data_IF_910689503786
#
_entry.id   IF_910689503786
#
_cell.length_a   1.000
_cell.length_b   1.000
_cell.length_c   1.000
_cell.angle_alpha   90.00
_cell.angle_beta   90.00
_cell.angle_gamma   90.00
#
_symmetry.space_group_name_H-M   'P 1'
#
loop_
_entity.id
_entity.type
_entity.pdbx_description
1 polymer ?
#
# COMPACT_ATOMS: atom_id res chain seq x y z
N UNK A 1 3.62 6.72 10.71
CA UNK A 1 4.87 7.40 10.75
C UNK A 1 5.95 5.96 10.61
N UNK A 2 7.19 5.95 9.94
CA UNK A 2 7.43 4.69 9.41
C UNK A 2 8.93 4.69 10.27
N UNK A 3 9.81 3.63 10.50
CA UNK A 3 11.15 3.13 11.28
C UNK A 3 11.91 2.15 10.49
N UNK A 4 13.02 2.80 10.32
CA UNK A 4 14.08 1.93 9.29
C UNK A 4 14.61 1.25 9.84
N UNK A 5 15.08 -0.10 9.44
CA UNK A 5 16.63 -0.80 9.87
C UNK A 5 17.79 -0.20 8.98
N UNK A 6 18.57 -0.02 9.84
CA UNK A 6 20.44 -0.10 9.71
C UNK A 6 21.11 -1.37 9.68
N UNK A 7 21.47 -1.39 8.76
CA UNK A 7 23.05 -2.55 8.99
C UNK A 7 24.17 -1.71 9.07
N UNK A 8 24.97 -2.43 10.13
CA UNK A 8 26.48 -1.39 10.80
C UNK A 8 27.62 -2.55 9.85
N UNK A 9 28.62 -2.31 9.46
CA UNK A 9 29.79 -3.50 9.36
C UNK A 9 30.74 -2.44 10.63
N UNK A 10 31.47 -3.42 10.78
CA UNK A 10 32.47 -3.14 12.19
C UNK A 10 33.54 -3.84 11.04
N UNK A 11 34.48 -3.34 10.59
CA UNK A 11 35.56 -3.90 10.29
C UNK A 11 37.04 -4.33 11.29
N UNK A 12 37.41 -5.33 12.01
CA UNK A 12 38.83 -5.72 12.61
C UNK A 12 39.13 -6.52 11.74
N UNK A 13 40.58 -6.38 12.04
CA UNK A 13 41.60 -7.14 10.84
C UNK A 13 42.27 -8.10 12.07
N UNK A 14 41.97 -9.77 11.05
CA UNK A 14 42.65 -10.64 11.01
C UNK A 14 43.54 -11.19 13.25
N UNK A 15 43.57 -12.22 12.85
CA UNK A 15 43.55 -14.07 11.50
C UNK A 15 43.01 -15.20 12.21
N UNK A 16 43.25 -15.75 10.98
CA UNK A 16 42.41 -16.92 10.75
C UNK A 16 42.34 -18.20 11.92
N UNK A 17 41.28 -18.50 12.39
CA UNK A 17 41.51 -20.09 12.46
C UNK A 17 39.96 -20.44 12.75
N UNK A 18 39.76 -21.82 12.51
CA UNK A 18 38.37 -22.80 12.35
C UNK A 18 36.87 -22.45 12.06
N UNK A 19 36.19 -22.60 11.38
CA UNK A 19 35.18 -22.66 10.52
C UNK A 19 33.75 -23.54 11.45
N UNK A 20 33.72 -22.73 12.02
CA UNK A 20 32.02 -23.18 12.22
C UNK A 20 30.62 -21.99 11.87
N UNK A 21 29.96 -22.54 10.76
CA UNK A 21 29.11 -21.44 10.60
C UNK A 21 28.13 -21.56 11.60
N UNK A 22 28.21 -20.67 12.26
CA UNK A 22 27.08 -19.72 13.16
C UNK A 22 26.43 -18.94 12.21
N UNK A 23 25.06 -19.38 12.15
CA UNK A 23 24.37 -18.75 11.48
C UNK A 23 23.71 -17.14 12.41
N UNK A 24 24.53 -16.32 12.12
CA UNK A 24 24.61 -14.58 12.58
C UNK A 24 22.90 -14.11 12.42
N UNK A 25 22.43 -14.16 13.36
CA UNK A 25 21.28 -13.41 13.66
C UNK A 25 21.81 -11.85 13.21
N UNK A 26 21.42 -11.36 12.11
CA UNK A 26 21.73 -9.66 12.20
C UNK A 26 20.82 -9.45 12.95
N UNK A 27 21.27 -8.99 13.60
CA UNK A 27 19.88 -7.73 14.95
C UNK A 27 19.83 -6.42 13.71
N UNK A 28 18.97 -6.58 13.32
CA UNK A 28 18.54 -5.19 12.68
C UNK A 28 18.24 -4.00 13.54
N UNK A 29 18.86 -2.82 13.45
CA UNK A 29 18.51 -1.90 14.53
C UNK A 29 17.49 -0.74 13.91
N UNK A 30 17.08 -0.94 14.73
CA UNK A 30 15.28 -0.34 14.28
C UNK A 30 16.03 1.13 15.20
N UNK A 31 15.51 2.11 13.81
CA UNK A 31 15.38 3.56 14.06
C UNK A 31 14.49 4.26 13.93
N UNK A 32 14.26 4.77 14.74
CA UNK A 32 13.01 5.63 14.61
C UNK A 32 13.39 7.00 13.93
N UNK A 33 12.39 7.52 12.88
CA UNK A 33 12.76 8.57 12.08
C UNK A 33 11.60 9.71 13.02
N UNK A 34 11.84 10.83 13.27
CA UNK A 34 10.96 11.75 13.94
C UNK A 34 10.28 11.75 14.97
N UNK A 35 9.76 13.11 15.36
CA UNK A 35 9.27 13.14 16.83
C UNK A 35 8.61 12.19 17.12
N UNK A 36 7.15 11.79 16.74
CA UNK A 36 6.14 11.37 17.39
C UNK A 36 6.66 9.58 17.07
N UNK A 37 7.35 9.31 16.31
CA UNK A 37 7.71 7.91 15.79
C UNK A 37 9.03 7.69 17.55
N UNK A 38 9.81 8.48 17.96
CA UNK A 38 10.68 8.52 19.03
C UNK A 38 9.36 8.67 20.46
N UNK A 39 8.52 8.80 20.46
CA UNK A 39 7.48 9.34 22.06
C UNK A 39 6.30 7.78 21.85
N UNK A 40 6.39 7.18 20.44
CA UNK A 40 5.48 6.27 20.40
C UNK A 40 5.78 4.71 21.29
N UNK A 41 6.67 4.59 21.39
CA UNK A 41 7.40 3.25 21.99
C UNK A 41 7.09 3.32 23.23
N UNK A 42 6.39 4.22 23.95
CA UNK A 42 6.18 4.22 25.54
C UNK A 42 4.93 4.05 25.69
N UNK A 43 3.57 3.67 25.18
CA UNK A 43 2.09 3.12 25.21
C UNK A 43 1.90 1.72 24.43
N UNK A 44 1.21 0.88 25.87
CA UNK A 44 0.30 -0.71 25.16
C UNK A 44 -0.35 -0.64 24.29
N UNK A 45 -0.47 -1.65 23.54
CA UNK A 45 -1.01 -1.71 22.16
C UNK A 45 -2.54 -2.65 23.09
N UNK A 46 -3.48 -2.16 22.20
CA UNK A 46 -5.06 -2.82 21.74
C UNK A 46 -5.48 -2.73 20.91
N UNK A 47 -6.14 -4.42 21.15
CA UNK A 47 -6.51 -5.03 19.51
C UNK A 47 -5.88 -5.04 18.17
N UNK A 48 -5.99 -6.25 17.67
CA UNK A 48 -5.25 -6.75 16.32
C UNK A 48 -5.53 -5.99 15.30
N UNK A 49 -6.37 -4.88 15.12
CA UNK A 49 -7.27 -4.00 14.38
C UNK A 49 -6.44 -2.66 14.55
N UNK A 50 -5.94 -2.48 16.11
CA UNK A 50 -5.28 -0.91 15.94
C UNK A 50 -3.76 -0.85 15.54
N UNK A 51 -3.34 -0.44 14.71
CA UNK A 51 -1.85 0.35 14.38
C UNK A 51 -1.75 1.29 15.03
N UNK A 52 -1.44 1.25 16.26
CA UNK A 52 -1.24 2.37 17.25
C UNK A 52 0.78 2.30 17.50
N UNK A 53 1.11 3.18 16.79
CA UNK A 53 2.61 3.67 16.80
C UNK A 53 2.99 4.20 15.44
N UNK A 54 4.79 4.01 14.94
CA UNK A 54 5.21 4.01 13.78
C UNK A 54 5.53 2.25 13.39
N UNK A 55 4.65 2.63 12.36
CA UNK A 55 5.02 1.37 10.88
C UNK A 55 6.66 0.95 10.86
N UNK A 56 6.85 -0.27 10.51
CA UNK A 56 8.09 -0.82 9.95
C UNK A 56 7.87 -0.91 9.00
N UNK A 57 9.33 -0.45 7.98
CA UNK A 57 9.11 0.02 6.39
C UNK A 57 10.98 -0.50 5.86
N UNK A 58 10.58 -2.05 5.23
CA UNK A 58 12.24 -1.97 5.20
C UNK A 58 12.81 -1.51 3.67
N UNK A 59 11.81 -0.66 3.28
CA UNK A 59 12.05 -0.19 1.55
C UNK A 59 12.10 1.68 1.90
N UNK A 60 13.66 1.51 0.75
CA UNK A 60 14.26 3.15 0.87
C UNK A 60 14.06 3.32 -0.89
N UNK A 61 14.41 4.64 -1.23
CA UNK A 61 14.45 5.06 -2.72
C UNK A 61 13.38 4.62 -3.25
N UNK A 62 13.54 3.97 -4.60
CA UNK A 62 12.24 4.32 -5.62
C UNK A 62 11.07 2.93 -5.21
N UNK A 63 11.92 1.99 -4.69
CA UNK A 63 10.71 0.79 -3.63
C UNK A 63 10.27 1.26 -2.95
N UNK A 64 10.40 2.11 -1.91
CA UNK A 64 9.80 2.73 -0.72
C UNK A 64 8.88 4.02 -1.66
N UNK A 65 8.96 4.61 -2.91
CA UNK A 65 7.80 5.13 -3.60
C UNK A 65 6.79 4.64 -4.44
N UNK A 66 7.21 3.56 -4.89
CA UNK A 66 6.50 1.98 -5.55
C UNK A 66 5.70 1.51 -4.65
N UNK A 67 5.92 1.69 -3.56
CA UNK A 67 5.05 0.79 -1.99
C UNK A 67 4.17 1.60 -2.11
N UNK A 68 2.66 1.60 -2.14
CA UNK A 68 1.08 1.98 -2.38
C UNK A 68 1.43 2.55 -0.71
N UNK A 69 1.53 1.31 0.63
CA UNK A 69 1.29 1.26 1.96
C UNK A 69 2.28 2.59 2.64
N UNK A 70 3.27 2.39 1.86
CA UNK A 70 4.61 3.18 2.52
C UNK A 70 5.04 4.63 2.09
N UNK A 71 4.22 4.72 0.55
CA UNK A 71 4.44 5.98 -0.29
C UNK A 71 3.80 7.51 0.56
N UNK A 72 4.34 8.20 0.65
CA UNK A 72 3.74 9.42 1.24
C UNK A 72 4.04 10.78 0.01
N UNK A 73 4.50 10.39 -1.17
CA UNK A 73 4.52 11.37 -2.10
C UNK A 73 5.67 12.68 -1.45
N UNK A 74 4.80 14.17 -1.43
CA UNK A 74 5.61 14.81 -1.15
C UNK A 74 5.28 15.06 0.53
N UNK A 75 5.20 15.14 1.15
CA UNK A 75 4.47 14.65 2.24
C UNK A 75 5.60 13.90 3.19
N UNK A 76 7.19 13.41 2.53
CA UNK A 76 8.21 12.81 3.15
C UNK A 76 8.66 14.20 4.12
N UNK A 77 8.79 14.49 5.12
CA UNK A 77 9.81 15.18 5.80
C UNK A 77 11.33 15.37 5.51
N UNK A 78 11.99 16.31 5.79
CA UNK A 78 13.49 16.35 5.46
C UNK A 78 14.46 15.27 5.65
N UNK A 79 13.96 15.00 7.09
CA UNK A 79 14.71 13.93 8.32
C UNK A 79 14.12 12.53 7.54
N UNK A 80 12.96 12.28 7.12
CA UNK A 80 12.67 11.43 6.39
C UNK A 80 13.33 10.56 5.26
N UNK A 81 13.67 12.11 4.17
CA UNK A 81 14.04 12.37 2.82
C UNK A 81 15.67 11.73 2.93
N UNK A 82 16.39 12.01 4.08
CA UNK A 82 17.35 11.93 4.56
C UNK A 82 17.77 9.92 4.76
N UNK A 83 16.64 10.14 5.60
CA UNK A 83 16.94 8.68 6.26
C UNK A 83 16.30 7.27 5.06
N UNK A 84 15.62 7.57 4.24
CA UNK A 84 14.93 6.76 3.07
C UNK A 84 15.88 7.33 1.83
N UNK A 85 17.25 7.41 1.63
CA UNK A 85 18.02 8.18 0.56
C UNK A 85 16.68 8.70 -0.58
N UNK A 86 15.86 9.51 -0.22
CA UNK A 86 14.60 10.25 -1.22
C UNK A 86 15.32 11.43 -1.50
N UNK A 87 16.44 12.02 -0.79
CA UNK A 87 17.25 13.28 -1.40
C UNK A 87 17.27 13.49 -3.18
N UNK A 88 16.78 14.21 -3.61
CA UNK A 88 16.70 14.77 -5.34
C UNK A 88 15.82 13.39 -6.01
N UNK A 89 14.84 12.34 -5.49
CA UNK A 89 14.13 11.91 -6.12
C UNK A 89 12.56 12.45 -5.74
N UNK A 90 12.36 13.99 -4.80
CA UNK A 90 11.01 14.48 -5.07
C UNK A 90 11.73 15.95 -4.77
N UNK A 91 10.36 16.63 -5.48
CA UNK A 91 10.66 18.19 -4.87
C UNK A 91 10.74 18.62 -4.14
N UNK A 92 11.48 19.94 -3.82
CA UNK A 92 11.97 20.27 -2.96
C UNK A 92 10.93 20.72 -1.69
N UNK A 93 9.81 21.14 -2.08
CA UNK A 93 8.87 21.49 -0.98
C UNK A 93 8.68 20.33 -0.60
N UNK A 94 8.01 20.19 0.65
CA UNK A 94 7.33 19.56 1.47
C UNK A 94 5.85 19.86 1.64
N UNK A 95 5.03 18.53 1.54
CA UNK A 95 3.45 19.48 0.94
C UNK A 95 2.96 18.24 2.59
N UNK A 96 2.10 18.84 3.05
CA UNK A 96 1.07 18.39 4.15
C UNK A 96 0.13 17.68 3.62
N UNK A 97 0.32 16.17 4.16
CA UNK A 97 -1.01 15.77 3.90
C UNK A 97 -2.76 16.32 3.39
N UNK A 98 -2.76 17.36 4.57
CA UNK A 98 -4.05 18.02 3.53
C UNK A 98 -3.89 18.68 2.14
N UNK A 99 -2.69 19.27 2.13
CA UNK A 99 -2.31 20.22 0.79
C UNK A 99 -1.98 19.25 -0.72
N UNK A 100 -2.05 17.62 -0.30
CA UNK A 100 -2.21 16.81 -1.02
C UNK A 100 -3.73 16.53 -1.59
N UNK A 101 -4.11 16.40 -0.08
CA UNK A 101 -5.44 15.85 -0.59
C UNK A 101 -6.63 17.12 -1.72
N UNK A 102 -5.92 18.60 -1.07
CA UNK A 102 -6.81 19.39 -1.82
C UNK A 102 -6.47 19.60 -2.99
N UNK A 103 -4.45 19.48 -3.68
CA UNK A 103 -4.58 18.80 -4.64
C UNK A 103 -4.79 18.05 -5.53
N UNK A 104 -5.39 16.64 -4.72
CA UNK A 104 -5.92 15.49 -5.62
C UNK A 104 -7.13 15.78 -5.74
N UNK A 105 -8.30 16.46 -5.14
CA UNK A 105 -9.16 16.99 -5.52
C UNK A 105 -9.60 17.94 -6.48
N UNK A 106 -8.90 18.82 -6.34
CA UNK A 106 -8.60 19.50 -7.71
C UNK A 106 -8.50 18.85 -8.90
N UNK A 107 -7.76 17.91 -8.86
CA UNK A 107 -7.68 17.30 -10.15
C UNK A 107 -8.95 16.43 -10.53
N UNK A 108 -9.16 15.93 -9.24
CA UNK A 108 -10.62 14.52 -9.33
C UNK A 108 -11.88 15.72 -10.40
N UNK A 109 -11.86 16.87 -9.60
CA UNK A 109 -13.06 17.71 -10.41
C UNK A 109 -12.93 18.16 -12.00
N UNK A 110 -11.54 18.40 -12.40
CA UNK A 110 -11.03 18.44 -13.81
C UNK A 110 -11.32 17.28 -14.54
N UNK A 111 -11.82 15.80 -13.79
CA UNK A 111 -12.18 14.66 -15.02
C UNK A 111 -13.31 15.36 -15.47
N UNK A 112 -13.40 14.92 -17.12
CA UNK A 112 -14.32 15.20 -17.98
C UNK A 112 -15.91 14.42 -17.19
N UNK A 113 -16.31 12.52 -16.99
CA UNK A 113 -17.03 12.11 -16.83
C UNK A 113 -16.96 10.90 -15.61
N UNK A 114 -17.93 10.20 -14.97
CA UNK A 114 -17.63 9.30 -13.94
C UNK A 114 -16.59 8.13 -14.48
N UNK A 115 -16.39 7.79 -15.20
CA UNK A 115 -15.32 6.61 -15.64
C UNK A 115 -13.80 7.22 -15.61
N UNK A 116 -13.37 8.70 -15.92
CA UNK A 116 -12.30 9.39 -16.07
C UNK A 116 -11.89 9.33 -14.33
N UNK A 117 -13.16 9.91 -13.39
CA UNK A 117 -13.28 9.75 -12.17
C UNK A 117 -12.81 8.48 -11.26
N UNK A 118 -13.29 7.79 -11.77
CA UNK A 118 -12.89 6.61 -10.90
C UNK A 118 -11.70 5.96 -11.79
N UNK A 119 -10.72 6.10 -12.75
CA UNK A 119 -9.73 5.81 -13.15
C UNK A 119 -8.57 6.74 -12.80
N UNK A 120 -9.13 7.74 -12.38
CA UNK A 120 -8.38 8.65 -11.30
C UNK A 120 -7.95 8.59 -10.02
N UNK A 121 -9.24 7.76 -9.46
CA UNK A 121 -9.59 7.29 -8.06
C UNK A 121 -8.51 5.63 -7.79
N UNK A 122 -8.74 5.38 -8.67
CA UNK A 122 -7.87 3.61 -9.20
C UNK A 122 -6.46 4.26 -9.25
N UNK A 123 -5.89 4.64 -9.81
CA UNK A 123 -4.31 5.74 -10.38
C UNK A 123 -3.94 5.89 -9.00
N UNK A 124 -4.88 6.89 -8.13
CA UNK A 124 -4.27 7.53 -6.43
C UNK A 124 -4.15 5.99 -5.58
N UNK A 125 -5.10 5.60 -5.64
CA UNK A 125 -4.96 4.29 -4.84
C UNK A 125 -4.00 3.36 -4.67
N UNK A 126 -3.33 3.00 -6.24
CA UNK A 126 -2.67 1.61 -6.50
C UNK A 126 -1.00 2.70 -6.00
N UNK A 127 -0.97 4.28 -6.31
CA UNK A 127 0.02 5.22 -5.78
C UNK A 127 0.35 5.18 -4.66
N UNK A 128 -1.14 5.70 -3.28
CA UNK A 128 -0.70 6.05 -2.00
C UNK A 128 -1.41 5.52 -1.56
N UNK A 129 -2.01 4.70 -0.97
CA UNK A 129 -3.60 4.12 -0.32
C UNK A 129 -3.83 4.96 1.00
N UNK A 130 -2.78 5.79 1.53
CA UNK A 130 -3.12 6.89 2.52
C UNK A 130 -3.67 8.32 1.92
N UNK A 131 -3.09 8.83 1.18
CA UNK A 131 -4.21 9.87 0.30
C UNK A 131 -5.10 9.34 -0.15
N UNK A 132 -4.96 8.51 -0.89
CA UNK A 132 -6.87 8.00 -1.18
C UNK A 132 -7.63 7.73 -0.30
N UNK A 133 -7.50 7.22 0.82
CA UNK A 133 -8.55 6.82 1.94
C UNK A 133 -8.51 8.49 2.69
N UNK A 134 -7.61 8.74 2.59
CA UNK A 134 -8.02 10.56 3.23
C UNK A 134 -9.62 11.64 1.99
N UNK A 135 -8.94 11.07 1.36
CA UNK A 135 -9.50 11.94 -0.15
C UNK A 135 -10.49 11.32 0.00
N UNK A 136 -11.26 10.32 -0.38
CA UNK A 136 -12.38 9.49 0.47
C UNK A 136 -13.08 10.01 1.64
N UNK A 137 -12.08 9.80 2.20
CA UNK A 137 -13.12 10.33 3.75
C UNK A 137 -13.60 11.11 3.74
N UNK A 138 -13.08 12.53 3.56
CA UNK A 138 -13.04 14.22 3.20
C UNK A 138 -14.55 14.31 2.27
N UNK A 139 -14.55 13.68 1.28
CA UNK A 139 -15.63 13.56 0.17
C UNK A 139 -16.35 12.59 -0.23
N UNK A 140 -16.73 11.52 0.76
CA UNK A 140 -17.18 10.69 0.92
C UNK A 140 -18.68 10.95 -0.01
N UNK A 141 -19.15 11.20 0.90
CA UNK A 141 -20.43 11.46 -0.48
C UNK A 141 -20.91 11.60 -1.90
N UNK A 142 -19.85 12.47 -2.30
CA UNK A 142 -18.96 12.40 -3.92
C UNK A 142 -18.32 11.43 -4.69
N UNK A 143 -17.59 10.93 -3.68
CA UNK A 143 -16.80 9.86 -4.29
C UNK A 143 -17.05 8.24 -3.98
N UNK A 144 -18.03 7.75 -3.11
CA UNK A 144 -18.55 6.63 -3.52
C UNK A 144 -19.38 5.96 -4.65
N UNK A 145 -20.09 6.88 -5.00
CA UNK A 145 -20.70 6.60 -6.29
C UNK A 145 -19.97 6.45 -7.20
N UNK A 146 -18.48 7.41 -7.83
CA UNK A 146 -17.37 7.22 -8.36
C UNK A 146 -16.31 5.81 -8.25
N UNK A 147 -15.93 5.64 -6.95
CA UNK A 147 -15.08 4.32 -7.11
C UNK A 147 -16.16 2.79 -6.51
N UNK A 148 -17.61 3.44 -6.48
CA UNK A 148 -18.84 2.21 -6.25
C UNK A 148 -19.61 2.31 -7.04
N UNK A 149 -20.82 1.73 -6.91
CA UNK A 149 -22.06 1.36 -7.70
C UNK A 149 -22.41 3.04 -7.57
N UNK A 150 -22.99 3.54 -9.15
CA UNK A 150 -22.90 3.16 -10.32
C UNK A 150 -22.16 2.66 -11.29
N UNK A 151 -20.89 3.68 -10.82
CA UNK A 151 -19.79 3.86 -12.10
C UNK A 151 -18.76 2.45 -12.30
N UNK A 152 -18.64 1.51 -11.16
CA UNK A 152 -17.70 0.53 -11.13
C UNK A 152 -18.69 -0.84 -11.95
N UNK A 153 -19.66 -0.35 -12.40
CA UNK A 153 -20.09 -1.46 -13.63
C UNK A 153 -19.53 -1.28 -14.84
N UNK A 154 -19.89 0.25 -15.25
CA UNK A 154 -18.69 0.62 -16.51
C UNK A 154 -17.34 0.48 -16.46
N UNK A 155 -16.96 0.34 -15.20
CA UNK A 155 -15.36 0.24 -14.99
C UNK A 155 -15.04 -1.53 -15.15
N UNK A 156 -16.24 -1.94 -15.05
CA UNK A 156 -15.70 -3.24 -15.20
C UNK A 156 -16.23 -3.85 -16.69
N UNK A 157 -17.13 -3.14 -17.40
CA UNK A 157 -17.47 -3.72 -19.01
C UNK A 157 -16.16 -3.67 -19.31
N UNK A 158 -14.99 -2.45 -19.51
CA UNK A 158 -13.95 -2.23 -19.73
C UNK A 158 -12.65 -2.48 -19.39
N UNK A 159 -12.46 -3.30 -18.12
CA UNK A 159 -11.61 -4.12 -17.27
C UNK A 159 -10.45 -4.42 -18.36
N UNK A 160 -10.96 -5.76 -18.65
CA UNK A 160 -9.49 -6.42 -19.66
C UNK A 160 -8.74 -5.34 -20.44
N UNK A 161 -9.21 -4.45 -21.04
CA UNK A 161 -8.46 -3.36 -21.50
C UNK A 161 -7.91 -2.10 -20.67
N UNK A 162 -8.78 -2.26 -19.17
CA UNK A 162 -7.73 -1.46 -18.22
C UNK A 162 -6.78 -2.09 -17.12
N UNK A 163 -6.90 -3.20 -17.40
CA UNK A 163 -5.86 -3.83 -16.57
C UNK A 163 -4.61 -3.50 -16.61
N UNK A 164 -4.00 -2.98 -15.71
CA UNK A 164 -2.32 -3.08 -15.65
C UNK A 164 -1.99 -3.10 -14.26
N UNK A 165 -2.44 -3.43 -13.27
CA UNK A 165 -1.74 -4.42 -11.66
C UNK A 165 -2.49 -5.03 -11.42
N UNK A 166 -2.14 -7.06 -11.52
CA UNK A 166 -2.93 -8.26 -10.52
C UNK A 166 -3.23 -7.07 -9.01
N UNK A 167 -4.46 -7.11 -8.51
CA UNK A 167 -4.87 -6.95 -7.55
C UNK A 167 -5.63 -8.41 -6.62
N UNK A 168 -5.56 -8.59 -5.95
CA UNK A 168 -6.08 -10.37 -5.28
C UNK A 168 -6.09 -11.00 -5.62
N UNK A 169 -6.52 -12.30 -5.25
CA UNK A 169 -5.78 -13.74 -5.43
C UNK A 169 -6.83 -14.48 -6.48
N UNK A 170 -6.61 -15.00 -7.42
CA UNK A 170 -6.94 -15.29 -8.46
C UNK A 170 -6.87 -17.22 -8.11
N UNK A 171 -8.04 -17.91 -7.93
CA UNK A 171 -8.38 -19.48 -7.73
C UNK A 171 -8.97 -20.35 -8.81
N UNK A 172 -8.72 -21.23 -9.29
CA UNK A 172 -8.63 -22.26 -10.67
C UNK A 172 -9.23 -23.19 -10.07
N UNK A 173 -10.56 -23.39 -10.70
CA UNK A 173 -11.35 -24.87 -9.61
C UNK A 173 -10.89 -25.90 -10.61
N UNK A 174 -9.55 -25.69 -11.90
CA UNK A 174 -9.04 -26.65 -12.13
C UNK A 174 -8.10 -27.02 -12.07
N UNK A 175 -7.66 -26.46 -10.93
CA UNK A 175 -6.20 -26.55 -9.90
C UNK A 175 -6.40 -26.34 -8.77
N UNK A 176 -7.00 -27.54 -7.54
CA UNK A 176 -7.86 -27.51 -6.38
C UNK A 176 -6.10 -27.76 -5.48
N UNK A 177 -5.34 -28.62 -5.93
CA UNK A 177 -3.78 -28.11 -5.48
C UNK A 177 -2.77 -27.16 -5.44
N UNK A 178 -3.47 -26.46 -6.36
CA UNK A 178 -2.49 -25.18 -6.14
C UNK A 178 -3.27 -24.06 -5.53
N UNK A 179 -4.30 -23.75 -4.43
CA UNK A 179 -4.83 -23.14 -3.83
C UNK A 179 -4.01 -22.95 -2.31
N UNK A 180 -3.84 -23.75 -2.02
CA UNK A 180 -2.57 -23.52 -0.79
C UNK A 180 -1.54 -22.52 -1.54
N UNK A 181 -0.63 -22.49 -2.29
CA UNK A 181 0.35 -21.84 -3.00
C UNK A 181 -0.12 -20.48 -3.25
N UNK A 182 -1.17 -20.18 -3.64
CA UNK A 182 -2.04 -19.25 -3.73
C UNK A 182 -2.25 -17.85 -2.79
N UNK A 183 -2.25 -18.38 -2.06
CA UNK A 183 -3.41 -17.90 -0.78
C UNK A 183 -2.02 -17.59 -0.16
N UNK A 184 -0.74 -18.63 -0.11
CA UNK A 184 0.57 -18.42 0.83
C UNK A 184 1.18 -17.06 0.29
N UNK A 185 1.14 -16.53 -0.75
CA UNK A 185 1.51 -15.41 -1.41
C UNK A 185 0.93 -14.16 -0.85
N UNK A 186 -0.18 -14.10 -0.25
CA UNK A 186 -0.71 -12.84 0.31
C UNK A 186 -0.54 -12.78 1.54
N UNK A 187 -0.08 -14.05 2.43
CA UNK A 187 0.45 -13.79 4.08
C UNK A 187 0.23 -14.95 4.63
N UNK A 188 0.39 -14.92 5.84
CA UNK A 188 0.13 -15.79 6.63
C UNK A 188 -1.25 -15.56 7.53
N UNK A 189 -2.04 -16.37 7.97
CA UNK A 189 -3.27 -16.39 8.79
C UNK A 189 -3.16 -15.27 10.03
N UNK A 190 -2.15 -14.82 9.87
CA UNK A 190 -1.89 -13.38 11.69
C UNK A 190 -1.64 -12.16 10.67
N UNK A 191 -1.42 -12.11 9.20
CA UNK A 191 -1.43 -10.57 8.19
C UNK A 191 -2.72 -10.92 7.57
N UNK A 192 -3.79 -11.36 7.55
CA UNK A 192 -5.15 -11.22 6.99
C UNK A 192 -6.43 -11.27 8.18
N UNK A 193 -7.29 -10.30 8.24
CA UNK A 193 -7.71 -10.64 9.55
C UNK A 193 -9.63 -10.40 7.96
N UNK A 194 -9.57 -9.96 6.74
CA UNK A 194 -10.81 -10.49 6.33
C UNK A 194 -10.27 -10.44 4.88
N UNK A 195 -11.05 -11.75 4.55
CA UNK A 195 -11.00 -11.75 2.83
C UNK A 195 -12.64 -11.92 2.46
N UNK A 196 -12.43 -11.13 1.15
CA UNK A 196 -13.88 -10.72 0.49
C UNK A 196 -13.93 -12.26 -1.16
N UNK A 197 -14.47 -12.79 -0.88
CA UNK A 197 -14.53 -14.05 -2.62
C UNK A 197 -15.71 -13.93 -3.09
N UNK A 198 -15.48 -13.86 -4.28
CA UNK A 198 -16.77 -13.66 -5.30
C UNK A 198 -16.08 -15.21 -6.74
N UNK A 199 -17.36 -16.03 -7.20
CA UNK A 199 -17.30 -16.14 -8.28
C UNK A 199 -17.18 -15.66 -9.42
N UNK A 200 -17.35 -13.87 -9.37
CA UNK A 200 -17.95 -13.66 -10.48
C UNK A 200 -19.52 -13.73 -11.21
N UNK A 201 -20.22 -14.46 -10.66
CA UNK A 201 -21.31 -14.94 -11.34
C UNK A 201 -22.59 -14.48 -11.75
N UNK A 202 -22.74 -13.43 -10.72
CA UNK A 202 -23.75 -12.59 -10.45
C UNK A 202 -23.48 -11.29 -9.60
N UNK A 203 -22.17 -9.87 -10.45
CA UNK A 203 -22.45 -8.83 -9.69
C UNK A 203 -23.70 -8.17 -9.98
N UNK A 204 -24.55 -7.78 -8.89
CA UNK A 204 -25.24 -6.83 -8.89
C UNK A 204 -26.15 -6.05 -9.87
N UNK A 205 -26.95 -7.60 -10.45
CA UNK A 205 -27.64 -7.40 -11.85
C UNK A 205 -27.31 -6.83 -12.87
N UNK A 206 -25.66 -6.46 -13.17
CA UNK A 206 -25.18 -6.57 -14.01
C UNK A 206 -24.89 -8.00 -14.78
N UNK A 207 -24.60 -9.01 -14.26
CA UNK A 207 -24.41 -10.43 -14.82
C UNK A 207 -23.22 -11.05 -14.37
N UNK A 208 -22.84 -12.22 -15.17
CA UNK A 208 -21.99 -12.63 -14.83
C UNK A 208 -20.33 -11.81 -15.69
N UNK A 209 -19.62 -11.56 -15.13
CA UNK A 209 -18.72 -10.82 -15.29
C UNK A 209 -16.95 -11.68 -15.01
N UNK A 210 -17.48 -13.28 -14.49
CA UNK A 210 -15.97 -14.05 -13.95
C UNK A 210 -14.96 -13.04 -13.74
N UNK A 211 -14.09 -13.14 -13.87
CA UNK A 211 -12.36 -13.15 -13.36
C UNK A 211 -12.34 -11.15 -13.50
N UNK A 212 -13.50 -10.40 -14.36
CA UNK A 212 -13.51 -9.32 -13.77
C UNK A 212 -14.53 -8.74 -12.70
N UNK A 213 -14.90 -9.26 -12.19
CA UNK A 213 -15.51 -8.98 -11.18
C UNK A 213 -14.79 -8.58 -9.71
N UNK A 214 -13.46 -9.01 -10.01
CA UNK A 214 -12.49 -8.82 -8.64
C UNK A 214 -12.65 -7.31 -8.58
N UNK A 215 -12.79 -5.94 -9.38
CA UNK A 215 -12.52 -4.66 -9.42
C UNK A 215 -13.73 -4.37 -8.71
N UNK A 216 -14.58 -5.04 -7.85
CA UNK A 216 -15.93 -4.75 -7.54
C UNK A 216 -15.49 -4.67 -6.03
N UNK A 217 -14.43 -5.70 -5.79
CA UNK A 217 -14.13 -5.99 -4.23
C UNK A 217 -12.99 -5.54 -4.06
N UNK A 218 -12.01 -4.46 -4.94
CA UNK A 218 -11.00 -4.02 -4.54
C UNK A 218 -10.58 -2.29 -4.43
#
# INVERSE_FOLDING_TARGET
MIRVPKAQFRMMNHPIHNRRSSTTTMKAIKTPVGRDAAISHLKPKTTRLSTQGPEECPLTGFPLLNSPFYNKGSAFNLEERKAFNLVGLLPSQVNTLDEQVTRAYDQFRTRKDDLAKNSFMDSLRVQNKVLFYQLVKRHVKEMLPIIYTPTIGDAIEGYSHRFRKPEGCFLDITKPEAIEESLANFGSDQDVDVAVITDGSAILGIGDWSIQGILMYV
#
